data_IF_644989180462
#
_entry.id   IF_644989180462
#
_cell.length_a   1.000
_cell.length_b   1.000
_cell.length_c   1.000
_cell.angle_alpha   90.00
_cell.angle_beta   90.00
_cell.angle_gamma   90.00
#
_symmetry.space_group_name_H-M   'P 1'
#
loop_
_entity.id
_entity.type
_entity.pdbx_description
1 polymer ?
#
# COMPACT_ATOMS: atom_id res chain seq x y z
N UNK A 1 6.60 -11.20 14.58
CA UNK A 1 6.18 -11.96 13.55
C UNK A 1 6.25 -11.13 12.28
N UNK A 2 5.63 -10.45 12.32
CA UNK A 2 5.18 -9.50 11.04
C UNK A 2 6.28 -8.88 10.50
N UNK A 3 6.62 -7.95 11.37
CA UNK A 3 8.06 -7.54 10.95
C UNK A 3 9.37 -8.33 10.25
N UNK A 4 9.39 -9.25 11.29
CA UNK A 4 10.88 -9.88 10.76
C UNK A 4 10.16 -11.05 9.56
N UNK A 5 8.98 -11.11 9.17
CA UNK A 5 8.70 -12.02 7.73
C UNK A 5 8.19 -10.86 6.76
N UNK A 6 8.58 -9.79 6.86
CA UNK A 6 8.47 -8.74 5.92
C UNK A 6 9.78 -7.91 5.93
N UNK A 7 10.14 -6.97 6.61
CA UNK A 7 11.09 -6.47 6.92
C UNK A 7 12.33 -6.42 6.96
N UNK A 8 12.33 -7.89 7.92
CA UNK A 8 13.43 -8.77 7.71
C UNK A 8 13.89 -9.86 6.95
N UNK A 9 12.28 -9.63 6.26
CA UNK A 9 12.64 -10.98 5.08
C UNK A 9 13.28 -12.59 5.27
N UNK A 10 12.95 -12.47 6.67
CA UNK A 10 13.39 -13.72 7.34
C UNK A 10 12.07 -14.91 6.61
N UNK A 11 13.36 -16.37 5.97
CA UNK A 11 12.57 -17.08 5.20
C UNK A 11 11.76 -18.41 5.92
N UNK A 12 12.47 -18.38 7.63
CA UNK A 12 11.95 -19.50 8.52
C UNK A 12 10.46 -18.55 8.88
N UNK A 13 10.37 -17.43 9.31
CA UNK A 13 9.21 -16.74 9.39
C UNK A 13 7.93 -16.70 8.44
N UNK A 14 8.31 -16.63 6.98
CA UNK A 14 7.86 -17.10 6.23
C UNK A 14 6.96 -17.88 5.91
N UNK A 15 8.14 -19.18 6.15
CA UNK A 15 7.00 -20.62 6.06
C UNK A 15 6.65 -21.26 6.93
N UNK A 16 6.68 -20.59 8.62
CA UNK A 16 5.92 -20.78 9.49
C UNK A 16 4.42 -19.48 9.00
N UNK A 17 4.26 -18.62 8.69
CA UNK A 17 4.06 -17.87 8.32
C UNK A 17 2.46 -18.34 7.44
N UNK A 18 3.03 -19.20 6.55
CA UNK A 18 2.79 -19.94 5.51
C UNK A 18 1.46 -20.98 6.15
N UNK A 19 2.37 -21.90 6.82
CA UNK A 19 2.17 -23.28 7.54
C UNK A 19 0.92 -22.92 8.33
N UNK A 20 0.87 -21.79 9.23
CA UNK A 20 0.00 -21.15 10.07
C UNK A 20 -1.04 -20.45 9.32
N UNK A 21 -1.03 -20.01 8.69
CA UNK A 21 -2.26 -19.53 7.08
C UNK A 21 -2.89 -20.55 6.72
N UNK A 22 -2.35 -21.85 6.24
CA UNK A 22 -3.26 -22.90 6.36
C UNK A 22 -3.88 -23.35 6.74
N UNK A 23 -3.56 -23.62 8.37
CA UNK A 23 -4.15 -23.81 9.25
C UNK A 23 -5.55 -23.19 9.58
N UNK A 24 -5.15 -22.20 10.07
CA UNK A 24 -6.21 -21.08 9.93
C UNK A 24 -7.55 -20.87 8.47
N UNK A 25 -6.83 -21.51 7.38
CA UNK A 25 -8.20 -21.72 6.16
C UNK A 25 -9.05 -23.19 6.63
N UNK A 26 -8.01 -23.77 7.12
CA UNK A 26 -8.73 -25.19 7.31
C UNK A 26 -9.63 -24.96 8.66
N UNK A 27 -9.33 -24.43 9.54
CA UNK A 27 -10.05 -24.18 10.69
C UNK A 27 -9.43 -22.66 11.55
N UNK A 28 -10.62 -21.78 11.60
CA UNK A 28 -10.20 -20.50 11.92
C UNK A 28 -9.68 -20.56 13.29
N UNK A 29 -10.41 -21.72 14.11
CA UNK A 29 -9.85 -21.65 15.50
C UNK A 29 -8.98 -22.57 15.99
N UNK A 30 -7.78 -23.09 14.90
CA UNK A 30 -6.51 -23.47 15.06
C UNK A 30 -5.60 -22.27 15.21
N UNK A 31 -5.86 -21.19 14.79
CA UNK A 31 -4.72 -19.75 15.17
C UNK A 31 -5.11 -18.53 15.89
N UNK A 32 -4.87 -17.80 16.56
CA UNK A 32 -5.25 -16.92 17.46
C UNK A 32 -5.62 -15.69 16.76
N UNK A 33 -7.00 -15.23 16.69
CA UNK A 33 -7.24 -13.85 15.83
C UNK A 33 -6.39 -12.83 15.76
N UNK A 34 -5.74 -12.55 16.78
CA UNK A 34 -4.57 -11.76 16.64
C UNK A 34 -3.62 -11.91 15.84
N UNK A 35 -3.19 -13.07 15.66
CA UNK A 35 -1.82 -13.32 14.65
C UNK A 35 -2.49 -13.28 13.35
N UNK A 36 -3.85 -13.33 12.75
CA UNK A 36 -4.20 -13.42 11.26
C UNK A 36 -3.83 -12.47 10.39
N UNK A 37 -3.80 -11.34 10.97
CA UNK A 37 -3.30 -9.90 10.05
C UNK A 37 -1.82 -10.08 9.95
N UNK A 38 -0.78 -10.63 10.70
CA UNK A 38 0.48 -10.74 10.63
C UNK A 38 0.76 -11.77 9.53
N UNK A 39 0.04 -12.71 9.74
CA UNK A 39 -0.06 -14.40 8.39
C UNK A 39 -0.35 -13.78 6.98
N UNK A 40 -1.57 -12.44 6.79
CA UNK A 40 -1.89 -12.42 6.03
C UNK A 40 -1.09 -11.51 5.33
N UNK A 41 -0.43 -10.79 6.08
CA UNK A 41 0.81 -9.64 5.33
C UNK A 41 1.80 -10.06 4.96
N UNK A 42 2.14 -11.37 6.08
CA UNK A 42 3.42 -11.77 5.54
C UNK A 42 3.07 -12.76 4.15
N UNK A 43 2.06 -14.09 3.66
CA UNK A 43 2.01 -14.30 2.91
C UNK A 43 1.75 -13.44 1.39
N UNK A 44 1.17 -12.58 1.81
CA UNK A 44 1.07 -11.61 0.81
C UNK A 44 2.26 -10.83 0.51
N UNK A 45 3.20 -10.64 1.16
CA UNK A 45 4.41 -10.12 1.09
C UNK A 45 5.40 -11.10 0.37
N UNK A 46 5.77 -12.29 0.53
CA UNK A 46 6.45 -13.11 -0.20
C UNK A 46 5.09 -13.85 -1.24
N UNK A 47 4.52 -13.48 -1.09
CA UNK A 47 2.93 -14.48 -1.76
C UNK A 47 3.40 -14.42 -3.70
N UNK A 48 3.02 -15.70 -4.55
CA UNK A 48 3.16 -15.63 -5.83
C UNK A 48 1.87 -15.41 -6.53
N UNK A 49 1.19 -15.48 -7.74
CA UNK A 49 0.43 -15.81 -8.11
C UNK A 49 -0.94 -16.58 -7.71
N UNK A 50 -0.66 -17.71 -7.27
CA UNK A 50 -1.83 -18.17 -6.77
C UNK A 50 -1.81 -18.20 -5.54
N UNK A 51 -1.19 -17.41 -4.75
CA UNK A 51 -1.43 -16.83 -3.44
C UNK A 51 -2.60 -15.54 -3.77
N UNK A 52 -2.13 -14.87 -4.75
CA UNK A 52 -2.62 -13.72 -4.87
C UNK A 52 -4.51 -14.23 -5.63
N UNK A 53 -4.30 -14.82 -6.12
CA UNK A 53 -5.38 -15.39 -7.07
C UNK A 53 -6.55 -16.03 -5.48
N UNK A 54 -6.01 -16.28 -4.45
CA UNK A 54 -6.90 -16.82 -3.24
C UNK A 54 -7.33 -15.44 -2.75
N UNK A 55 -6.12 -14.76 -2.66
CA UNK A 55 -6.54 -13.48 -1.72
C UNK A 55 -7.44 -12.43 -2.68
N UNK A 56 -7.62 -12.19 -4.19
CA UNK A 56 -8.69 -11.99 -4.79
C UNK A 56 -10.09 -12.46 -4.32
N UNK A 57 -9.95 -13.97 -4.56
CA UNK A 57 -10.99 -14.96 -4.51
C UNK A 57 -11.93 -14.42 -2.98
N UNK A 58 -10.65 -14.45 -1.91
CA UNK A 58 -11.29 -14.41 -0.64
C UNK A 58 -11.97 -13.09 -0.68
N UNK A 59 -11.13 -11.72 -0.96
CA UNK A 59 -12.04 -10.26 -0.88
C UNK A 59 -13.34 -10.41 -2.16
N UNK A 60 -13.29 -11.36 -2.84
CA UNK A 60 -14.65 -10.77 -3.93
C UNK A 60 -15.93 -11.99 -2.93
N UNK A 61 -15.38 -13.08 -2.20
CA UNK A 61 -16.47 -13.32 -1.63
C UNK A 61 -16.20 -13.40 0.16
N UNK A 62 -15.74 -12.56 0.60
CA UNK A 62 -16.07 -12.75 1.77
C UNK A 62 -16.88 -12.63 2.48
N UNK A 63 -17.67 -13.03 3.66
CA UNK A 63 -18.69 -13.22 4.12
C UNK A 63 -18.90 -11.83 5.48
N UNK A 64 -18.24 -11.14 5.60
CA UNK A 64 -17.25 -9.90 6.51
C UNK A 64 -16.78 -8.68 5.70
N UNK A 65 -17.26 -7.67 6.56
CA UNK A 65 -16.71 -6.34 5.51
C UNK A 65 -15.74 -6.35 6.31
N UNK A 66 -14.76 -6.97 7.20
CA UNK A 66 -13.95 -6.79 7.78
C UNK A 66 -12.67 -8.08 7.43
N UNK A 67 -13.79 -9.50 6.72
CA UNK A 67 -12.43 -9.83 5.79
C UNK A 67 -12.72 -9.26 4.28
N UNK A 68 -13.68 -8.77 3.75
CA UNK A 68 -13.40 -8.15 2.87
C UNK A 68 -12.01 -6.84 2.36
N UNK A 69 -12.18 -6.12 3.61
CA UNK A 69 -10.84 -5.34 3.34
C UNK A 69 -9.63 -5.63 4.14
N UNK A 70 -9.66 -6.91 4.69
CA UNK A 70 -8.47 -7.43 5.14
C UNK A 70 -7.69 -8.06 3.87
N UNK A 71 -8.78 -8.79 2.84
CA UNK A 71 -8.50 -9.52 1.65
C UNK A 71 -7.79 -8.43 0.29
N UNK A 72 -8.68 -7.27 0.58
CA UNK A 72 -8.29 -6.11 -0.15
C UNK A 72 -6.93 -5.19 -0.61
N UNK A 73 -6.55 -5.02 1.11
CA UNK A 73 -6.00 -4.24 1.83
C UNK A 73 -4.56 -5.38 1.45
N UNK A 74 -4.52 -6.16 1.40
CA UNK A 74 -3.49 -7.30 1.46
C UNK A 74 -3.37 -7.69 0.09
N UNK A 75 -3.78 -7.68 -1.02
CA UNK A 75 -3.55 -7.15 -2.63
C UNK A 75 -2.34 -6.13 -2.41
N UNK A 76 -1.97 -5.10 -1.99
CA UNK A 76 -1.20 -4.19 -2.16
C UNK A 76 0.27 -4.15 -1.67
N UNK A 77 0.43 -5.57 -1.11
CA UNK A 77 1.60 -6.08 -0.11
C UNK A 77 2.22 -6.80 -1.22
N UNK A 78 1.77 -7.68 -2.16
CA UNK A 78 2.40 -8.48 -2.93
C UNK A 78 3.68 -8.12 -3.92
N UNK A 79 4.59 -8.20 -4.26
CA UNK A 79 5.71 -7.53 -4.51
C UNK A 79 5.30 -8.02 -5.84
N UNK A 80 5.48 -8.85 -7.03
CA UNK A 80 5.76 -9.06 -8.33
C UNK A 80 4.83 -7.94 -8.88
N UNK A 81 5.62 -7.39 -9.98
CA UNK A 81 5.37 -5.70 -10.67
C UNK A 81 3.55 -6.30 -10.98
N UNK A 82 3.58 -7.68 -12.00
CA UNK A 82 2.49 -7.76 -12.70
C UNK A 82 1.14 -7.61 -11.61
N UNK A 83 1.16 -8.27 -10.05
CA UNK A 83 0.28 -8.53 -9.35
C UNK A 83 0.20 -7.14 -9.11
N UNK A 84 1.17 -6.06 -8.82
CA UNK A 84 1.21 -5.17 -8.41
C UNK A 84 0.21 -4.06 -9.17
N UNK A 85 0.52 -4.38 -11.13
CA UNK A 85 -0.75 -3.60 -11.77
C UNK A 85 -1.77 -3.93 -11.68
N UNK A 86 -2.27 -4.83 -11.52
CA UNK A 86 -3.77 -5.78 -10.90
C UNK A 86 -4.41 -5.07 -9.99
N UNK A 87 -3.40 -4.80 -9.21
CA UNK A 87 -4.20 -3.84 -7.84
C UNK A 87 -4.56 -2.97 -8.07
N UNK A 88 -3.13 -2.10 -9.09
CA UNK A 88 -3.85 -0.53 -9.22
C UNK A 88 -4.89 -0.65 -10.35
N UNK A 89 -5.32 -1.60 -11.48
CA UNK A 89 -6.13 -1.51 -11.80
C UNK A 89 -7.88 -1.50 -11.16
N UNK A 90 -7.36 -2.45 -10.09
CA UNK A 90 -9.05 -2.34 -9.06
C UNK A 90 -9.01 -1.26 -8.50
N UNK A 91 -8.35 -0.37 -8.15
CA UNK A 91 -8.53 1.30 -7.60
C UNK A 91 -9.95 1.81 -8.67
N UNK A 92 -9.92 1.67 -9.78
CA UNK A 92 -10.15 2.05 -11.36
C UNK A 92 -11.14 1.48 -11.61
N UNK A 93 -11.24 -0.01 -11.93
CA UNK A 93 -12.24 -0.72 -12.99
C UNK A 93 -13.83 -0.97 -12.27
N UNK A 94 -13.74 -0.47 -11.34
CA UNK A 94 -15.01 -0.70 -10.64
C UNK A 94 -15.33 -2.22 -9.43
N UNK A 95 -14.29 -2.86 -9.34
CA UNK A 95 -14.39 -4.21 -8.76
C UNK A 95 -14.45 -3.58 -7.06
N UNK A 96 -13.77 -2.72 -6.76
CA UNK A 96 -13.75 -2.39 -5.37
C UNK A 96 -14.60 -1.23 -5.11
N UNK A 97 -15.56 -1.31 -3.77
CA UNK A 97 -16.09 -0.27 -3.42
C UNK A 97 -15.56 1.27 -3.57
N UNK A 98 -16.40 1.99 -4.01
CA UNK A 98 -15.55 3.18 -4.47
C UNK A 98 -15.44 4.12 -3.06
N UNK A 99 -16.04 3.79 -1.93
CA UNK A 99 -15.44 4.24 -0.75
C UNK A 99 -13.74 3.61 -0.26
N UNK A 100 -13.56 2.21 -0.65
CA UNK A 100 -12.63 1.80 -0.07
C UNK A 100 -11.30 1.79 -1.03
N UNK A 101 -11.26 1.90 -2.29
CA UNK A 101 -10.69 2.30 -3.55
C UNK A 101 -9.95 3.48 -3.38
N UNK A 102 -9.96 4.39 -2.78
CA UNK A 102 -9.23 5.36 -2.40
C UNK A 102 -7.89 5.16 -1.41
N UNK A 103 -8.66 4.28 -0.39
CA UNK A 103 -7.93 3.95 0.58
C UNK A 103 -7.00 3.07 0.29
N UNK A 104 -7.12 1.85 -0.87
CA UNK A 104 -6.18 1.33 -1.19
C UNK A 104 -5.18 1.64 -2.38
N UNK A 105 -5.39 2.45 -3.07
CA UNK A 105 -4.71 3.90 -3.64
C UNK A 105 -3.44 4.23 -3.07
N UNK A 106 -4.05 4.54 -1.70
CA UNK A 106 -2.97 5.23 -0.67
C UNK A 106 -1.95 4.25 -0.29
N UNK A 107 -2.44 2.97 -0.27
CA UNK A 107 -1.54 1.82 0.41
C UNK A 107 -0.38 1.68 -0.90
N UNK A 108 -1.01 1.72 -2.15
CA UNK A 108 0.01 1.39 -3.30
C UNK A 108 1.17 2.80 -3.50
N UNK A 109 0.95 3.86 -3.16
CA UNK A 109 1.58 4.84 -3.13
C UNK A 109 2.29 4.79 -2.30
N UNK A 110 2.12 3.84 -1.05
CA UNK A 110 3.10 3.98 0.21
C UNK A 110 4.00 2.50 -0.10
N UNK A 111 3.82 1.80 -1.69
CA UNK A 111 4.26 0.53 -1.47
C UNK A 111 6.17 0.64 -1.80
N UNK A 112 7.05 0.83 -0.93
CA UNK A 112 8.29 1.24 -1.26
C UNK A 112 8.92 0.74 -2.27
N UNK A 113 9.08 -0.06 -3.01
CA UNK A 113 9.54 -0.89 -4.03
C UNK A 113 8.75 -0.11 -5.80
N UNK A 114 7.26 0.02 -5.09
CA UNK A 114 6.62 0.56 -6.48
C UNK A 114 5.51 1.72 -6.53
N UNK A 115 6.23 2.51 -5.48
CA UNK A 115 5.34 3.85 -5.38
C UNK A 115 5.44 4.83 -6.35
N UNK A 116 6.84 5.18 -7.42
CA UNK A 116 6.76 5.73 -8.15
C UNK A 116 5.85 5.24 -9.59
N UNK A 117 5.41 4.01 -9.88
CA UNK A 117 4.63 3.72 -10.35
C UNK A 117 2.96 3.60 -10.14
N UNK A 118 2.65 3.47 -8.85
CA UNK A 118 1.30 4.10 -8.06
C UNK A 118 1.28 5.09 -8.63
N UNK A 119 2.09 6.34 -8.35
CA UNK A 119 2.15 7.85 -8.71
C UNK A 119 1.93 8.42 -9.63
N UNK A 120 2.74 7.70 -11.13
CA UNK A 120 2.44 7.79 -12.35
C UNK A 120 0.90 7.39 -12.80
N UNK A 121 0.49 6.12 -12.10
CA UNK A 121 -1.12 5.49 -12.30
C UNK A 121 -1.81 6.71 -11.74
N UNK A 122 -1.86 7.16 -11.04
CA UNK A 122 -2.48 8.38 -10.14
C UNK A 122 -2.69 9.46 -11.17
N UNK A 123 -1.64 9.94 -11.30
CA UNK A 123 -1.55 10.85 -12.14
C UNK A 123 -2.43 10.88 -13.68
N UNK A 124 -2.26 9.90 -14.17
CA UNK A 124 -2.81 9.30 -15.34
C UNK A 124 -4.45 8.78 -15.38
N UNK A 125 -4.51 8.76 -14.30
CA UNK A 125 -6.14 8.53 -13.80
C UNK A 125 -6.90 9.13 -13.11
N UNK A 126 -6.16 10.37 -12.39
CA UNK A 126 -6.76 11.21 -11.77
C UNK A 126 -8.15 11.64 -11.67
N UNK A 127 -8.65 12.15 -13.01
CA UNK A 127 -10.16 12.50 -13.29
C UNK A 127 -11.25 11.54 -13.21
N UNK A 128 -10.47 10.59 -13.48
CA UNK A 128 -11.48 9.21 -13.79
C UNK A 128 -11.57 9.22 -11.89
N UNK A 129 -10.72 8.88 -11.22
CA UNK A 129 -10.70 8.71 -9.71
C UNK A 129 -11.81 9.92 -8.66
N UNK A 130 -11.39 10.90 -9.44
CA UNK A 130 -12.05 11.96 -8.53
C UNK A 130 -13.52 11.65 -9.06
N UNK A 131 -14.16 11.13 -10.25
CA UNK A 131 -15.55 11.33 -10.91
C UNK A 131 -16.49 9.84 -10.03
N UNK A 132 -15.52 8.56 -9.75
CA UNK A 132 -16.06 7.98 -9.30
C UNK A 132 -15.78 7.84 -7.52
N UNK A 133 -15.07 8.68 -7.12
CA UNK A 133 -14.38 8.37 -5.42
C UNK A 133 -15.55 9.49 -4.92
N UNK A 134 -15.98 9.06 -3.62
CA UNK A 134 -16.25 9.94 -2.67
C UNK A 134 -15.84 11.64 -2.38
N UNK A 135 -15.73 12.52 -2.77
CA UNK A 135 -15.09 13.89 -2.59
C UNK A 135 -14.40 13.93 -1.10
N UNK A 136 -14.86 13.64 -0.40
CA UNK A 136 -14.50 13.43 1.20
C UNK A 136 -13.16 12.77 1.74
N UNK A 137 -13.28 11.28 0.69
CA UNK A 137 -11.87 10.49 0.87
C UNK A 137 -10.52 11.09 -0.19
N UNK A 138 -10.86 11.46 -1.47
CA UNK A 138 -9.54 12.30 -2.07
C UNK A 138 -8.59 12.44 -0.79
N UNK A 139 -8.86 13.57 0.22
CA UNK A 139 -7.67 14.30 0.82
C UNK A 139 -7.05 13.00 1.22
N UNK A 140 -7.84 11.85 2.05
CA UNK A 140 -6.95 11.06 2.74
C UNK A 140 -6.09 10.18 1.79
N UNK A 141 -6.04 9.67 0.13
CA UNK A 141 -6.48 9.00 -0.71
C UNK A 141 -4.90 9.55 -0.78
N UNK A 142 -4.47 10.90 -0.73
CA UNK A 142 -3.44 12.20 -1.13
C UNK A 142 -2.07 11.60 -0.15
N UNK A 143 -2.49 11.15 0.99
CA UNK A 143 -1.57 10.82 2.14
C UNK A 143 -0.31 10.07 1.50
N UNK A 144 -0.71 9.47 0.81
CA UNK A 144 0.08 8.17 0.10
C UNK A 144 1.49 8.67 -0.16
N UNK A 145 1.42 10.54 -1.42
CA UNK A 145 2.01 10.95 -1.38
C UNK A 145 3.69 11.01 -0.67
N UNK A 146 3.19 11.21 0.78
CA UNK A 146 4.29 11.17 1.68
C UNK A 146 5.92 10.19 1.54
N UNK A 147 5.23 8.71 0.79
CA UNK A 147 6.36 8.38 0.75
C UNK A 147 7.35 8.64 -0.50
N UNK A 148 7.13 9.68 -1.21
CA UNK A 148 7.62 10.00 -2.65
C UNK A 148 8.70 10.54 -2.63
N UNK A 149 10.03 10.27 -1.50
CA UNK A 149 10.46 11.28 -0.63
C UNK A 149 12.29 11.54 -1.48
N UNK A 150 11.98 11.79 -2.67
CA UNK A 150 13.31 12.72 -3.76
C UNK A 150 12.66 13.67 -3.46
N UNK A 151 13.84 14.48 -3.46
CA UNK A 151 13.40 15.86 -4.31
C UNK A 151 13.27 15.94 -5.59
N UNK A 152 13.13 15.48 -6.20
CA UNK A 152 12.53 15.41 -7.97
C UNK A 152 11.17 15.08 -7.70
N UNK A 153 10.76 14.09 -6.67
CA UNK A 153 9.56 13.75 -6.63
C UNK A 153 8.59 14.56 -5.85
N UNK A 154 9.42 15.30 -5.24
CA UNK A 154 8.49 16.49 -4.35
C UNK A 154 8.37 17.22 -5.02
N UNK A 155 9.39 17.98 -5.61
CA UNK A 155 8.74 18.95 -6.51
C UNK A 155 7.88 18.58 -8.26
N UNK A 156 8.10 17.80 -8.45
CA UNK A 156 6.70 17.10 -9.14
C UNK A 156 5.21 17.08 -8.55
N UNK A 157 5.31 16.24 -7.51
CA UNK A 157 3.72 16.06 -6.39
C UNK A 157 3.57 17.97 -5.93
N UNK A 158 4.33 18.63 -5.44
CA UNK A 158 4.24 19.92 -4.92
C UNK A 158 3.38 20.81 -6.22
N UNK A 159 3.60 20.61 -7.93
CA UNK A 159 3.24 21.10 -8.62
C UNK A 159 1.88 20.28 -9.41
N UNK A 160 1.96 19.50 -9.28
CA UNK A 160 0.62 18.34 -8.92
C UNK A 160 -0.88 18.85 -8.13
N UNK A 161 0.03 19.30 -6.94
CA UNK A 161 -1.36 19.74 -6.20
C UNK A 161 -1.54 21.16 -6.67
N UNK A 162 -0.69 21.87 -6.96
CA UNK A 162 -0.61 23.19 -7.56
C UNK A 162 -1.76 23.19 -8.49
N UNK A 163 -1.61 22.35 -9.94
CA UNK A 163 -2.50 22.24 -10.72
C UNK A 163 -3.61 21.54 -10.50
N UNK A 164 -3.80 21.07 -9.57
CA UNK A 164 -5.30 19.91 -9.32
C UNK A 164 -5.79 20.23 -8.00
N UNK A 165 -5.89 21.58 -7.87
CA UNK A 165 -6.48 21.64 -6.48
C UNK A 165 -7.65 20.62 -5.60
N UNK A 166 -7.20 19.83 -4.42
CA UNK A 166 -8.15 19.23 -3.89
C UNK A 166 -9.26 19.62 -3.23
N UNK A 167 -10.67 19.93 -4.00
CA UNK A 167 -11.88 20.99 -2.98
C UNK A 167 -11.95 20.33 -1.76
N UNK A 168 -11.91 21.22 -0.79
CA UNK A 168 -12.53 20.72 0.75
C UNK A 168 -11.79 20.06 1.49
N UNK A 169 -10.65 19.96 0.91
CA UNK A 169 -9.19 18.82 1.51
C UNK A 169 -7.97 19.14 1.70
N UNK A 170 -8.27 20.98 1.35
CA UNK A 170 -7.07 21.91 0.74
C UNK A 170 -5.94 21.95 2.00
N UNK A 171 -6.28 22.21 3.39
CA UNK A 171 -5.57 22.09 4.19
C UNK A 171 -5.15 20.49 4.84
N UNK A 172 -5.84 19.54 4.46
CA UNK A 172 -5.36 17.79 4.77
C UNK A 172 -4.23 18.12 3.66
N UNK A 173 -4.06 18.14 2.37
CA UNK A 173 -3.06 17.73 1.36
C UNK A 173 -2.13 18.62 1.54
N UNK A 174 -1.85 20.28 2.04
CA UNK A 174 -0.58 21.19 2.38
C UNK A 174 -0.41 20.65 3.92
N UNK A 175 -0.98 19.51 4.57
CA UNK A 175 -0.39 18.86 6.07
C UNK A 175 0.75 17.88 5.12
N UNK A 176 -0.10 17.02 4.00
CA UNK A 176 0.83 16.12 3.55
C UNK A 176 2.19 16.47 2.40
N UNK A 177 1.66 17.76 2.02
CA UNK A 177 3.09 17.71 1.34
C UNK A 177 3.98 18.42 2.27
N UNK A 178 3.93 19.03 3.71
CA UNK A 178 4.34 19.23 4.65
C UNK A 178 5.65 18.43 5.25
N UNK A 179 4.88 17.06 5.75
CA UNK A 179 4.89 16.01 5.89
C UNK A 179 5.96 15.24 5.09
N UNK A 180 6.31 15.26 3.27
CA UNK A 180 6.54 15.02 2.54
C UNK A 180 7.90 15.87 2.94
N UNK A 181 8.13 17.02 2.83
CA UNK A 181 9.42 18.48 2.97
C UNK A 181 9.70 17.63 3.83
N UNK A 182 9.66 17.32 4.84
CA UNK A 182 10.14 16.81 6.12
C UNK A 182 10.70 15.79 6.18
N UNK A 183 10.26 14.47 5.00
CA UNK A 183 10.47 13.14 4.72
C UNK A 183 11.88 13.41 4.15
N UNK A 184 11.52 14.10 2.69
CA UNK A 184 12.97 14.41 1.96
C UNK A 184 13.80 14.78 2.57
N UNK A 185 13.59 16.09 3.55
CA UNK A 185 14.80 16.63 3.90
C UNK A 185 15.46 15.92 5.40
N UNK A 186 14.73 15.32 6.09
CA UNK A 186 15.33 13.64 6.89
C UNK A 186 16.46 12.76 6.00
N UNK A 187 16.21 12.45 4.64
CA UNK A 187 16.58 11.59 3.94
C UNK A 187 17.52 12.38 3.26
N UNK A 188 18.21 13.39 2.67
CA UNK A 188 19.36 14.60 2.31
C UNK A 188 20.12 14.45 3.44
N UNK A 189 19.68 14.62 4.90
CA UNK A 189 20.86 14.88 5.75
C UNK A 189 21.30 13.42 6.55
N UNK A 190 20.44 12.68 6.57
CA UNK A 190 21.37 11.10 7.49
C UNK A 190 21.48 10.37 6.55
N UNK A 191 20.96 10.18 4.94
CA UNK A 191 21.39 9.21 4.02
C UNK A 191 22.95 8.71 4.65
N UNK A 192 23.23 9.67 4.06
CA UNK A 192 24.84 9.44 4.49
C UNK A 192 24.97 8.87 6.11
N UNK A 193 24.85 9.78 6.75
CA UNK A 193 25.12 9.06 8.34
C UNK A 193 24.39 7.71 8.68
N UNK A 194 23.27 7.22 7.65
CA UNK A 194 22.68 5.25 7.81
C UNK A 194 23.49 4.61 7.06
N UNK A 195 24.08 5.25 6.01
CA UNK A 195 24.76 4.36 5.05
C UNK A 195 26.63 4.12 5.68
N UNK A 196 26.44 4.89 6.16
CA UNK A 196 28.15 4.43 7.31
C UNK A 196 27.47 3.98 8.01
N UNK A 197 26.85 3.98 9.29
CA UNK A 197 25.92 2.76 10.16
C UNK A 197 25.94 1.66 9.88
N UNK A 198 24.95 1.58 9.27
CA UNK A 198 25.04 -0.05 8.24
C UNK A 198 25.51 -0.74 7.76
N UNK A 199 26.68 0.29 7.11
CA UNK A 199 27.88 -0.28 5.89
C UNK A 199 26.85 -0.78 4.77
N UNK A 200 26.24 0.35 4.27
CA UNK A 200 25.23 -0.33 3.29
C UNK A 200 25.64 0.44 2.04
N UNK A 201 25.77 -0.43 1.21
CA UNK A 201 25.64 -0.18 -0.32
C UNK A 201 24.92 -0.09 -1.21
N UNK A 202 24.54 0.56 -1.99
CA UNK A 202 23.25 0.53 -3.40
C UNK A 202 22.96 -0.88 -3.52
#
# INVERSE_FOLDING_TARGET
MGALGTLGNDRATQAEARARYAAYKSDSATVDPNLVPALVSIVAHSGDEADYDEFYTAFKTAKTPQEEMRYLFALAAFQPSELFERTLVLTTNGEVRTQNAPFLMRQLLLNTQQRERAWQFLKDNWDAMLGHYPASTIPRMCEGVTGLVTPQLKAEVTAFFAAHPVKGGEKMVQQHLEKLRIAVACQQRELDNLRDYFEWTP
#
